data_IF_847966715965
#
_entry.id   IF_847966715965
#
_cell.length_a   1.000
_cell.length_b   1.000
_cell.length_c   1.000
_cell.angle_alpha   90.00
_cell.angle_beta   90.00
_cell.angle_gamma   90.00
#
_symmetry.space_group_name_H-M   'P 1'
#
loop_
_entity.id
_entity.type
_entity.pdbx_description
1 polymer ?
#
# COMPACT_ATOMS: atom_id res chain seq x y z
N UNK A 1 94.11 -56.00 -30.55
CA UNK A 1 94.81 -54.80 -30.55
C UNK A 1 94.23 -53.83 -29.50
N UNK A 2 94.96 -52.99 -28.90
CA UNK A 2 95.11 -52.20 -27.61
C UNK A 2 93.61 -51.74 -27.71
N UNK A 3 93.06 -50.98 -26.63
CA UNK A 3 93.44 -50.47 -25.70
C UNK A 3 92.12 -48.82 -25.97
N UNK A 4 91.19 -49.04 -24.32
CA UNK A 4 91.19 -47.71 -23.82
C UNK A 4 90.20 -46.73 -24.11
N UNK A 5 89.31 -46.48 -23.24
CA UNK A 5 88.77 -46.07 -21.87
C UNK A 5 87.55 -45.35 -21.82
N UNK A 6 87.04 -45.75 -20.71
CA UNK A 6 86.36 -45.22 -19.23
C UNK A 6 84.93 -44.26 -19.90
N UNK A 7 83.73 -44.74 -19.36
CA UNK A 7 82.72 -44.03 -17.96
C UNK A 7 82.62 -42.76 -18.10
N UNK A 8 80.77 -42.80 -17.89
CA UNK A 8 80.35 -42.62 -16.79
C UNK A 8 79.02 -41.79 -16.86
N UNK A 9 77.59 -42.51 -15.95
CA UNK A 9 76.52 -42.45 -15.71
C UNK A 9 75.94 -40.80 -16.35
N UNK A 10 74.99 -40.83 -16.57
CA UNK A 10 73.96 -39.69 -16.36
C UNK A 10 72.53 -40.56 -16.50
N UNK A 11 71.47 -41.05 -15.62
CA UNK A 11 70.17 -40.89 -15.94
C UNK A 11 68.73 -39.90 -15.78
N UNK A 12 68.20 -40.08 -16.92
CA UNK A 12 67.26 -38.89 -16.92
C UNK A 12 65.57 -40.06 -17.15
N UNK A 13 65.52 -40.19 -16.53
CA UNK A 13 64.27 -40.54 -17.05
C UNK A 13 63.12 -39.54 -17.41
N UNK A 14 62.24 -40.05 -18.77
CA UNK A 14 61.08 -39.39 -18.61
C UNK A 14 60.43 -40.36 -19.94
N UNK A 15 59.31 -40.56 -19.86
CA UNK A 15 58.08 -41.38 -20.71
C UNK A 15 57.47 -40.21 -21.72
N UNK A 16 57.20 -41.17 -23.09
CA UNK A 16 56.38 -40.16 -24.13
C UNK A 16 54.83 -40.40 -23.37
N UNK A 17 54.84 -38.58 -23.35
CA UNK A 17 53.40 -37.97 -22.79
C UNK A 17 52.11 -38.24 -24.16
N UNK A 18 51.77 -39.40 -24.29
CA UNK A 18 50.73 -39.85 -24.60
C UNK A 18 49.59 -39.26 -23.78
N UNK A 19 48.72 -37.97 -24.11
CA UNK A 19 47.48 -37.20 -22.95
C UNK A 19 46.42 -36.67 -24.24
N UNK A 20 45.68 -37.50 -24.22
CA UNK A 20 44.16 -37.18 -25.05
C UNK A 20 43.77 -35.99 -24.89
N UNK A 21 43.47 -35.21 -26.05
CA UNK A 21 42.82 -33.94 -25.95
C UNK A 21 41.30 -34.67 -25.23
N UNK A 22 40.98 -34.01 -23.84
CA UNK A 22 39.70 -33.70 -23.73
C UNK A 22 39.33 -32.31 -24.48
N UNK A 23 37.97 -32.39 -24.73
CA UNK A 23 37.26 -30.99 -25.13
C UNK A 23 37.39 -29.95 -24.09
N UNK A 24 38.16 -28.79 -24.46
CA UNK A 24 38.61 -27.57 -23.70
C UNK A 24 37.16 -27.40 -22.85
N UNK A 25 36.79 -27.15 -21.52
CA UNK A 25 36.06 -26.52 -20.81
C UNK A 25 35.74 -25.54 -21.32
N UNK A 26 34.65 -24.89 -21.70
CA UNK A 26 33.77 -23.83 -21.99
C UNK A 26 34.39 -23.06 -21.48
N UNK A 27 35.09 -22.24 -22.56
CA UNK A 27 36.55 -20.59 -21.78
C UNK A 27 34.89 -19.63 -21.66
N UNK A 28 34.59 -18.96 -20.46
CA UNK A 28 33.69 -18.15 -19.96
C UNK A 28 33.67 -16.92 -21.11
N UNK A 29 33.03 -16.58 -21.30
CA UNK A 29 32.90 -15.47 -22.68
C UNK A 29 34.00 -14.35 -22.02
N UNK A 30 34.09 -13.22 -22.83
CA UNK A 30 34.96 -12.30 -22.26
C UNK A 30 34.06 -11.11 -22.17
N UNK A 31 34.47 -10.11 -21.65
CA UNK A 31 33.38 -8.42 -21.07
C UNK A 31 32.96 -8.28 -22.66
N UNK A 32 34.11 -8.17 -23.39
CA UNK A 32 33.96 -7.62 -24.83
C UNK A 32 33.18 -8.32 -25.91
N UNK A 33 33.08 -9.82 -25.54
CA UNK A 33 31.99 -11.46 -26.08
C UNK A 33 30.79 -10.88 -25.63
N UNK A 34 30.53 -10.77 -24.58
CA UNK A 34 28.95 -10.69 -24.28
C UNK A 34 28.70 -9.25 -24.33
N UNK A 35 29.45 -8.15 -24.49
CA UNK A 35 28.67 -6.87 -25.13
C UNK A 35 28.19 -7.03 -26.73
N UNK A 36 29.06 -7.97 -27.27
CA UNK A 36 28.72 -7.83 -28.76
C UNK A 36 27.78 -9.07 -28.83
N UNK A 37 27.05 -9.74 -28.14
CA UNK A 37 25.84 -10.24 -27.81
C UNK A 37 24.69 -9.56 -28.07
N UNK A 38 23.67 -8.85 -28.36
CA UNK A 38 22.60 -8.20 -28.26
C UNK A 38 22.14 -8.65 -27.31
N UNK A 39 21.77 -7.83 -26.46
CA UNK A 39 21.26 -8.55 -25.04
C UNK A 39 20.80 -9.31 -24.94
N UNK A 40 20.47 -10.48 -24.60
CA UNK A 40 19.93 -12.01 -24.75
C UNK A 40 18.63 -11.28 -24.40
N UNK A 41 17.48 -11.33 -25.42
CA UNK A 41 16.31 -10.62 -24.94
C UNK A 41 15.63 -11.72 -24.04
N UNK A 42 15.97 -11.56 -22.15
CA UNK A 42 14.94 -11.60 -21.32
C UNK A 42 13.24 -12.70 -21.06
N UNK A 43 13.48 -13.62 -21.41
CA UNK A 43 12.44 -14.44 -21.25
C UNK A 43 11.04 -13.20 -20.60
N UNK A 44 9.67 -13.25 -21.01
CA UNK A 44 8.99 -12.72 -19.96
C UNK A 44 8.88 -13.47 -18.46
N UNK A 45 9.16 -14.69 -18.61
CA UNK A 45 8.88 -15.41 -16.91
C UNK A 45 10.36 -14.64 -16.75
N UNK A 46 11.10 -14.78 -17.17
CA UNK A 46 12.42 -13.86 -16.02
C UNK A 46 12.79 -12.64 -15.91
N UNK A 47 12.01 -11.48 -16.51
CA UNK A 47 11.39 -10.26 -16.59
C UNK A 47 10.43 -10.34 -15.26
N UNK A 48 9.34 -10.95 -15.05
CA UNK A 48 8.40 -11.45 -14.31
C UNK A 48 8.84 -11.73 -13.19
N UNK A 49 10.35 -12.92 -12.93
CA UNK A 49 10.42 -13.01 -11.50
C UNK A 49 11.31 -12.10 -11.04
N UNK A 50 12.34 -11.56 -11.70
CA UNK A 50 12.97 -10.37 -11.27
C UNK A 50 12.12 -9.38 -10.93
N UNK A 51 11.21 -8.65 -11.59
CA UNK A 51 10.58 -7.85 -11.02
C UNK A 51 9.26 -8.05 -9.47
N UNK A 52 9.07 -9.13 -9.91
CA UNK A 52 8.34 -9.83 -8.29
C UNK A 52 9.42 -9.53 -7.26
N UNK A 53 10.91 -10.05 -7.31
CA UNK A 53 11.41 -10.30 -6.95
C UNK A 53 11.89 -8.68 -5.92
N UNK A 54 12.09 -7.68 -7.13
CA UNK A 54 12.54 -6.41 -6.77
C UNK A 54 11.49 -5.57 -6.04
N UNK A 55 9.87 -6.13 -6.20
CA UNK A 55 8.42 -5.48 -5.95
C UNK A 55 8.81 -6.21 -4.12
N UNK A 56 8.90 -7.43 -4.08
CA UNK A 56 8.51 -7.55 -2.83
C UNK A 56 9.49 -7.33 -1.77
N UNK A 57 10.93 -7.45 -2.23
CA UNK A 57 12.29 -6.61 -1.71
C UNK A 57 12.24 -5.30 -0.97
N UNK A 58 11.15 -4.46 -1.78
CA UNK A 58 10.90 -3.11 -1.71
C UNK A 58 9.47 -3.04 -0.41
N UNK A 59 10.10 -2.52 0.82
CA UNK A 59 9.26 -2.66 2.14
C UNK A 59 8.83 -1.25 2.27
N UNK A 60 7.41 -1.66 2.88
CA UNK A 60 6.06 -0.65 2.76
C UNK A 60 6.99 0.52 2.93
N UNK A 61 6.68 1.52 2.39
CA UNK A 61 7.58 2.66 2.73
C UNK A 61 6.52 3.97 3.05
N UNK A 62 6.51 4.32 4.97
CA UNK A 62 6.11 5.54 5.42
C UNK A 62 6.64 6.68 4.92
N UNK A 63 6.15 7.27 3.63
CA UNK A 63 6.45 8.00 2.97
C UNK A 63 6.63 9.64 3.11
N UNK A 64 7.34 9.71 4.08
CA UNK A 64 7.53 11.51 4.72
C UNK A 64 8.21 11.97 3.88
N UNK A 65 9.26 11.64 3.11
CA UNK A 65 10.04 12.23 2.20
C UNK A 65 10.75 11.56 0.80
N UNK A 66 10.30 11.53 -0.55
CA UNK A 66 11.16 10.90 -1.04
C UNK A 66 12.16 10.92 -1.23
N UNK A 67 13.30 11.67 -0.38
CA UNK A 67 14.60 12.02 -1.42
C UNK A 67 15.07 11.35 0.29
N UNK A 68 14.68 10.24 1.24
CA UNK A 68 14.90 9.59 2.48
C UNK A 68 15.09 8.08 1.77
N UNK A 69 14.07 8.13 0.93
CA UNK A 69 13.41 6.21 0.21
C UNK A 69 15.32 5.42 0.18
N UNK A 70 15.57 5.15 1.48
CA UNK A 70 17.09 4.44 0.98
C UNK A 70 16.66 2.97 -0.05
N UNK A 71 17.47 1.78 0.14
CA UNK A 71 17.49 0.87 -0.34
C UNK A 71 16.10 0.23 -0.82
N UNK A 72 14.78 1.00 -0.45
CA UNK A 72 13.60 0.38 -1.01
C UNK A 72 13.10 0.83 -2.38
N UNK A 73 13.52 2.06 -2.33
CA UNK A 73 12.99 3.33 -3.67
C UNK A 73 13.84 2.65 -5.49
N UNK A 74 15.52 2.69 -4.68
CA UNK A 74 15.97 1.64 -5.98
C UNK A 74 15.89 0.57 -5.87
N UNK A 75 15.04 -0.56 -5.46
CA UNK A 75 14.54 -1.34 -5.84
C UNK A 75 13.60 -1.37 -6.94
N UNK A 76 12.25 -0.50 -6.62
CA UNK A 76 11.14 -0.72 -7.68
C UNK A 76 11.63 0.50 -8.87
N UNK A 77 12.74 1.35 -8.68
CA UNK A 77 12.74 1.94 -9.96
C UNK A 77 13.94 1.08 -10.92
N UNK A 78 14.56 -0.20 -10.06
CA UNK A 78 15.26 -0.95 -10.84
C UNK A 78 13.75 -1.82 -11.71
N UNK A 79 12.81 -2.35 -11.05
CA UNK A 79 11.91 -3.58 -11.51
C UNK A 79 11.16 -2.43 -12.87
N UNK A 80 10.43 -0.86 -12.49
CA UNK A 80 10.04 0.04 -13.65
C UNK A 80 11.35 -0.20 -14.57
N UNK A 81 12.42 0.17 -14.17
CA UNK A 81 13.36 0.52 -15.30
C UNK A 81 13.37 -1.02 -16.46
N UNK A 82 13.64 -2.43 -15.56
CA UNK A 82 13.75 -3.45 -16.40
C UNK A 82 12.06 -4.16 -17.19
N UNK A 83 11.22 -3.72 -16.64
CA UNK A 83 10.00 -3.81 -17.45
C UNK A 83 9.72 -2.44 -18.85
N UNK A 84 9.81 -1.65 -18.31
CA UNK A 84 9.73 -0.79 -19.39
C UNK A 84 11.00 -1.07 -20.93
N UNK A 85 12.00 -1.13 -20.18
CA UNK A 85 12.52 -1.78 -21.43
C UNK A 85 12.90 -2.77 -22.00
N UNK A 86 11.64 -3.73 -21.48
CA UNK A 86 11.18 -5.10 -22.21
C UNK A 86 9.88 -4.50 -22.57
N UNK A 87 9.59 -3.45 -22.92
CA UNK A 87 7.85 -3.23 -23.44
C UNK A 87 6.78 -3.93 -22.93
N UNK A 88 6.89 -3.71 -21.37
CA UNK A 88 5.73 -4.98 -20.46
C UNK A 88 4.28 -3.96 -20.99
N UNK A 89 4.20 -2.72 -21.41
CA UNK A 89 3.08 -2.15 -21.05
C UNK A 89 1.90 -2.71 -22.49
N UNK A 90 3.09 -2.90 -23.62
CA UNK A 90 1.67 -3.77 -24.66
C UNK A 90 2.47 -5.34 -24.75
N UNK A 91 3.16 -6.04 -23.72
CA UNK A 91 3.51 -7.14 -23.75
C UNK A 91 2.50 -8.12 -23.95
N UNK A 92 2.38 -9.29 -24.69
CA UNK A 92 1.62 -10.51 -25.07
C UNK A 92 1.32 -11.05 -23.46
N UNK A 93 1.67 -11.00 -22.61
CA UNK A 93 2.19 -12.14 -21.75
C UNK A 93 1.68 -10.48 -20.48
N UNK A 94 -0.09 -11.25 -19.92
CA UNK A 94 -0.43 -10.31 -18.85
C UNK A 94 0.33 -10.04 -17.98
N UNK A 95 1.48 -11.39 -17.04
CA UNK A 95 2.10 -10.86 -16.23
C UNK A 95 2.90 -9.49 -15.89
N UNK A 96 3.74 -9.27 -17.19
CA UNK A 96 4.22 -8.35 -17.12
C UNK A 96 3.80 -6.94 -16.83
N UNK A 97 2.42 -6.88 -17.78
CA UNK A 97 1.32 -5.12 -17.10
C UNK A 97 0.74 -5.41 -16.14
N UNK A 98 0.65 -6.36 -14.80
CA UNK A 98 0.29 -6.41 -13.96
C UNK A 98 1.88 -6.40 -12.98
N UNK A 99 3.04 -6.86 -13.61
CA UNK A 99 4.30 -6.28 -12.75
C UNK A 99 4.26 -4.68 -12.69
N UNK A 100 4.27 -4.23 -13.84
CA UNK A 100 4.58 -2.83 -14.22
C UNK A 100 3.28 -2.05 -13.53
N UNK A 101 1.72 -2.31 -13.85
CA UNK A 101 0.96 -1.72 -12.71
C UNK A 101 1.03 -1.70 -11.39
N UNK A 102 1.81 -2.42 -10.85
CA UNK A 102 1.81 -2.55 -9.18
C UNK A 102 3.06 -1.95 -8.80
N UNK A 103 4.12 -1.89 -9.39
CA UNK A 103 5.24 -1.31 -9.19
C UNK A 103 4.79 -0.13 -9.61
N UNK A 104 4.22 0.85 -10.23
CA UNK A 104 3.77 2.15 -10.63
C UNK A 104 2.98 2.72 -9.40
N UNK A 105 2.14 1.82 -9.09
CA UNK A 105 0.79 2.03 -7.84
C UNK A 105 2.05 1.97 -6.62
N UNK A 106 2.95 1.09 -6.44
CA UNK A 106 3.77 1.36 -5.15
C UNK A 106 4.75 2.09 -5.05
N UNK A 107 4.80 3.02 -6.48
CA UNK A 107 5.68 4.17 -6.63
C UNK A 107 5.05 5.50 -6.49
N UNK A 108 3.61 4.92 -6.48
CA UNK A 108 2.09 5.92 -6.13
C UNK A 108 2.32 7.32 -7.60
N UNK A 109 2.58 6.16 -8.79
CA UNK A 109 2.50 6.79 -10.34
C UNK A 109 0.95 6.71 -10.41
N UNK A 110 -0.24 6.90 -9.93
CA UNK A 110 -1.39 6.54 -10.09
C UNK A 110 -1.81 6.57 -11.47
N UNK A 111 -1.62 7.69 -12.45
CA UNK A 111 -1.85 8.25 -13.74
C UNK A 111 -1.02 6.71 -15.09
N UNK A 112 -0.19 6.88 -14.25
CA UNK A 112 0.53 5.41 -15.07
C UNK A 112 0.39 4.18 -14.70
N UNK A 113 -0.10 3.86 -13.48
CA UNK A 113 -0.58 2.20 -13.04
C UNK A 113 -2.07 2.40 -13.36
N UNK A 114 -2.62 3.00 -13.46
CA UNK A 114 -3.96 2.43 -13.50
C UNK A 114 -4.02 2.06 -15.04
N UNK A 115 -3.65 2.72 -16.47
CA UNK A 115 -3.24 2.33 -17.21
C UNK A 115 -3.31 1.18 -17.64
N UNK A 116 -2.05 0.43 -16.87
CA UNK A 116 -1.27 -0.46 -16.83
C UNK A 116 -1.89 -1.55 -16.29
N UNK A 117 -2.80 -1.41 -15.50
CA UNK A 117 -3.32 -2.54 -14.71
C UNK A 117 -5.08 -2.55 -15.46
N UNK A 118 -5.42 -1.49 -16.07
CA UNK A 118 -6.62 -1.75 -16.82
C UNK A 118 -6.35 -2.42 -17.81
N UNK A 119 -5.09 -2.46 -18.69
CA UNK A 119 -4.69 -3.33 -19.55
C UNK A 119 -3.88 -4.82 -19.65
N UNK A 120 -4.07 -5.02 -18.53
CA UNK A 120 -3.61 -6.54 -17.71
C UNK A 120 -4.68 -7.11 -17.69
N UNK A 121 -5.85 -6.45 -16.55
CA UNK A 121 -7.31 -7.04 -16.62
C UNK A 121 -8.44 -7.50 -18.50
N UNK A 122 -8.26 -6.11 -18.82
CA UNK A 122 -8.35 -6.16 -20.47
C UNK A 122 -8.17 -7.64 -21.11
N UNK A 123 -6.82 -7.81 -20.94
CA UNK A 123 -5.99 -9.30 -21.61
C UNK A 123 -6.17 -10.62 -20.52
N UNK A 124 -6.47 -10.34 -19.73
CA UNK A 124 -6.78 -11.78 -18.62
C UNK A 124 -7.49 -11.02 -17.11
N UNK A 125 -8.93 -11.18 -17.41
CA UNK A 125 -9.27 -11.28 -16.50
C UNK A 125 -9.79 -11.84 -15.36
N UNK A 126 -9.34 -13.61 -15.65
CA UNK A 126 -9.73 -14.56 -14.72
C UNK A 126 -7.76 -14.73 -14.38
N UNK A 127 -6.72 -13.98 -14.53
CA UNK A 127 -5.69 -14.39 -14.31
C UNK A 127 -5.53 -14.48 -12.80
N UNK A 128 -4.68 -15.26 -11.97
CA UNK A 128 -4.41 -15.22 -10.66
C UNK A 128 -3.50 -13.70 -9.67
N UNK A 129 -3.67 -12.73 -10.93
CA UNK A 129 -3.14 -11.57 -10.58
C UNK A 129 -4.66 -10.73 -10.52
N UNK A 130 -5.23 -10.91 -11.03
CA UNK A 130 -7.09 -10.21 -11.17
C UNK A 130 -7.31 -9.58 -9.91
N UNK A 131 -7.33 -10.27 -8.87
CA UNK A 131 -7.70 -9.94 -7.70
C UNK A 131 -7.15 -8.44 -6.93
N UNK A 132 -5.58 -8.41 -7.23
CA UNK A 132 -4.77 -7.60 -6.29
C UNK A 132 -4.70 -6.88 -7.50
N UNK A 133 -4.26 -6.40 -9.00
CA UNK A 133 -4.57 -5.73 -10.15
C UNK A 133 -5.99 -4.97 -9.94
N UNK A 134 -7.38 -5.94 -9.78
CA UNK A 134 -8.17 -4.94 -9.83
C UNK A 134 -8.39 -3.67 -8.41
N UNK A 135 -7.75 -4.58 -7.06
CA UNK A 135 -7.48 -4.04 -5.60
C UNK A 135 -6.89 -2.31 -6.01
N UNK A 136 -5.37 -3.05 -6.41
CA UNK A 136 -4.32 -1.76 -7.27
C UNK A 136 -5.28 -0.70 -7.91
N UNK A 137 -6.24 -0.85 -8.97
CA UNK A 137 -6.78 -0.23 -9.52
C UNK A 137 -7.84 0.85 -9.00
N UNK A 138 -8.23 -0.21 -7.95
CA UNK A 138 -9.50 0.87 -7.49
C UNK A 138 -8.71 1.86 -6.49
N UNK A 139 -7.63 1.66 -5.99
CA UNK A 139 -6.67 2.27 -4.95
C UNK A 139 -5.99 3.56 -6.11
N UNK A 140 -5.61 3.39 -7.19
CA UNK A 140 -5.10 3.97 -8.14
C UNK A 140 -6.40 5.27 -8.66
N UNK A 141 -7.52 4.75 -8.80
CA UNK A 141 -8.65 5.74 -9.05
C UNK A 141 -9.27 6.64 -8.33
N UNK A 142 -8.95 5.85 -6.85
CA UNK A 142 -9.54 6.68 -5.27
C UNK A 142 -8.46 7.66 -5.45
N UNK A 143 -7.00 7.72 -5.95
CA UNK A 143 -5.98 8.58 -5.90
C UNK A 143 -6.23 10.15 -6.84
N UNK A 144 -6.94 9.30 -7.96
CA UNK A 144 -7.25 9.94 -8.94
C UNK A 144 -8.78 11.06 -9.04
N UNK A 145 -8.90 10.82 -7.87
CA UNK A 145 -10.56 11.52 -7.54
C UNK A 145 -11.70 10.65 -8.91
N UNK A 146 -11.37 9.41 -9.50
CA UNK A 146 -12.13 8.68 -10.09
C UNK A 146 -13.00 7.97 -9.71
N UNK A 147 -13.83 8.33 -8.62
CA UNK A 147 -14.88 7.39 -7.58
C UNK A 147 -15.77 6.36 -8.21
N UNK A 148 -16.07 6.56 -9.11
CA UNK A 148 -17.32 5.80 -9.75
C UNK A 148 -16.31 4.43 -10.45
N UNK A 149 -15.02 4.77 -10.98
CA UNK A 149 -14.21 3.81 -11.50
C UNK A 149 -13.43 3.12 -10.39
N UNK A 150 -13.09 3.34 -9.20
CA UNK A 150 -12.71 3.02 -8.29
C UNK A 150 -13.83 2.13 -7.22
N UNK A 151 -15.47 2.63 -7.62
CA UNK A 151 -16.49 1.55 -7.20
C UNK A 151 -16.16 0.27 -8.10
N UNK A 152 -16.17 0.24 -9.06
CA UNK A 152 -16.40 -0.81 -10.27
C UNK A 152 -14.85 -1.74 -10.30
N UNK A 153 -13.91 -1.02 -9.59
CA UNK A 153 -12.86 -1.76 -9.73
C UNK A 153 -12.64 -2.61 -8.39
N UNK A 154 -13.31 -1.89 -7.58
CA UNK A 154 -13.27 -2.95 -5.80
C UNK A 154 -14.74 -4.05 -6.03
N UNK A 155 -15.50 -4.05 -7.07
CA UNK A 155 -17.10 -4.89 -7.07
C UNK A 155 -15.80 -6.17 -8.13
N UNK A 156 -15.20 -5.75 -9.27
CA UNK A 156 -14.43 -6.80 -10.00
C UNK A 156 -13.73 -7.71 -9.05
N UNK A 157 -12.97 -6.50 -8.06
CA UNK A 157 -12.20 -7.25 -6.71
C UNK A 157 -12.74 -8.56 -6.10
N UNK A 158 -14.21 -8.02 -5.75
CA UNK A 158 -14.86 -9.04 -5.05
C UNK A 158 -15.69 -10.24 -5.77
N UNK A 159 -15.72 -10.21 -7.08
CA UNK A 159 -16.00 -10.85 -8.21
C UNK A 159 -15.54 -12.03 -8.50
N UNK A 160 -14.05 -11.85 -7.91
CA UNK A 160 -12.93 -13.00 -8.35
C UNK A 160 -12.16 -13.02 -7.18
N UNK A 161 -12.14 -12.35 -6.18
CA UNK A 161 -11.56 -13.02 -4.43
C UNK A 161 -12.26 -14.25 -3.99
N UNK A 162 -11.78 -15.09 -3.30
CA UNK A 162 -12.67 -16.30 -2.69
C UNK A 162 -11.98 -16.33 -0.90
N UNK A 163 -10.90 -15.04 -0.95
CA UNK A 163 -10.78 -15.00 0.03
C UNK A 163 -11.43 -14.06 1.12
N UNK A 164 -12.04 -14.90 2.22
CA UNK A 164 -12.99 -14.20 3.67
C UNK A 164 -12.12 -12.65 3.68
N UNK A 165 -11.18 -12.89 4.28
CA UNK A 165 -10.51 -12.19 4.75
C UNK A 165 -9.89 -10.79 3.69
N UNK A 166 -9.80 -11.07 2.58
CA UNK A 166 -9.62 -9.94 1.60
C UNK A 166 -10.74 -9.72 1.07
N UNK A 167 -12.50 -10.41 1.15
CA UNK A 167 -13.59 -9.81 0.86
C UNK A 167 -13.69 -8.37 1.93
N UNK A 168 -13.68 -9.21 3.60
CA UNK A 168 -13.90 -7.89 4.20
C UNK A 168 -12.99 -6.54 3.73
N UNK A 169 -11.78 -6.82 3.54
CA UNK A 169 -10.93 -5.67 3.83
C UNK A 169 -11.43 -4.36 1.87
N UNK A 170 -11.73 -5.48 0.66
CA UNK A 170 -11.85 -4.85 -0.30
C UNK A 170 -13.66 -4.25 0.47
N UNK A 171 -14.64 -4.68 0.69
CA UNK A 171 -15.94 -4.07 1.40
C UNK A 171 -15.80 -3.04 2.39
N UNK A 172 -14.82 -2.99 3.24
CA UNK A 172 -14.30 -1.55 3.67
C UNK A 172 -14.18 -0.92 3.12
N UNK A 173 -13.20 -0.85 2.29
CA UNK A 173 -12.74 0.55 1.03
C UNK A 173 -13.91 0.41 0.25
N UNK A 174 -14.62 -0.47 -0.24
CA UNK A 174 -15.76 0.04 -0.93
C UNK A 174 -16.63 0.81 -0.12
N UNK A 175 -16.99 0.80 1.08
CA UNK A 175 -17.63 1.57 1.79
C UNK A 175 -17.20 3.33 2.16
N UNK A 176 -15.58 2.95 2.08
CA UNK A 176 -15.45 4.28 1.55
C UNK A 176 -14.83 5.08 0.47
N UNK A 177 -15.12 4.80 -0.37
CA UNK A 177 -15.64 4.70 -1.77
C UNK A 177 -17.14 5.30 -2.11
N UNK A 178 -18.10 4.84 -2.04
CA UNK A 178 -19.33 5.31 -1.36
C UNK A 178 -19.26 5.99 -0.67
N UNK A 179 -19.39 6.03 0.45
CA UNK A 179 -19.43 7.38 1.48
C UNK A 179 -18.41 8.96 0.91
N UNK A 180 -17.18 8.54 0.08
CA UNK A 180 -16.44 9.60 -0.89
C UNK A 180 -17.63 9.89 -1.99
N UNK A 181 -18.33 8.82 -2.89
CA UNK A 181 -19.90 9.92 -3.62
C UNK A 181 -20.85 10.06 -2.92
N UNK A 182 -20.93 10.00 -1.74
CA UNK A 182 -22.12 10.55 -0.99
C UNK A 182 -23.35 9.64 -0.56
N UNK A 183 -22.86 8.39 -1.36
CA UNK A 183 -24.01 7.35 -1.24
C UNK A 183 -23.91 6.89 0.46
N UNK A 184 -24.53 7.49 1.33
CA UNK A 184 -24.21 7.06 2.72
C UNK A 184 -24.58 6.08 3.35
N UNK A 185 -25.62 5.79 2.64
CA UNK A 185 -26.76 3.84 2.80
C UNK A 185 -25.84 2.84 2.15
N UNK A 186 -24.88 3.13 1.27
CA UNK A 186 -24.69 1.78 0.36
C UNK A 186 -23.57 1.92 0.74
N UNK A 187 -22.88 2.78 1.35
CA UNK A 187 -21.52 2.69 2.31
C UNK A 187 -21.25 2.08 3.48
N UNK A 188 -22.67 2.17 4.22
CA UNK A 188 -23.27 1.41 5.15
C UNK A 188 -23.20 0.14 5.20
N UNK A 189 -23.99 -0.32 4.51
CA UNK A 189 -24.16 -1.64 4.04
C UNK A 189 -23.12 -2.12 3.37
N UNK A 190 -21.91 -2.10 2.82
CA UNK A 190 -20.73 -2.31 2.49
C UNK A 190 -19.70 -2.25 4.07
N UNK A 191 -19.98 -1.65 4.69
CA UNK A 191 -18.92 -1.29 6.30
C UNK A 191 -19.63 -2.95 6.84
N UNK A 192 -20.94 -2.87 6.88
CA UNK A 192 -21.96 -4.10 7.30
C UNK A 192 -21.31 -5.52 7.22
N UNK A 193 -21.30 -5.57 5.20
CA UNK A 193 -20.78 -6.40 4.85
C UNK A 193 -19.26 -6.97 5.18
N UNK A 194 -18.28 -6.10 5.72
CA UNK A 194 -16.98 -5.89 5.78
C UNK A 194 -16.76 -6.81 7.34
N UNK A 195 -17.80 -6.26 8.01
CA UNK A 195 -17.82 -7.05 9.63
C UNK A 195 -18.59 -8.27 9.70
N UNK A 196 -19.53 -8.00 8.85
CA UNK A 196 -19.76 -9.91 8.95
C UNK A 196 -18.75 -10.62 8.42
N UNK A 197 -18.35 -10.15 7.62
CA UNK A 197 -16.74 -11.28 6.95
C UNK A 197 -15.56 -10.99 8.06
N UNK A 198 -15.49 -9.93 8.61
CA UNK A 198 -14.64 -9.64 9.20
C UNK A 198 -15.00 -8.50 10.73
N UNK A 199 -15.41 -9.15 11.81
CA UNK A 199 -15.70 -8.23 12.77
C UNK A 199 -14.77 -7.71 13.97
N UNK A 200 -14.04 -7.94 13.32
CA UNK A 200 -12.64 -7.55 13.94
C UNK A 200 -11.89 -6.51 13.64
N UNK A 201 -12.23 -6.23 12.14
CA UNK A 201 -11.59 -5.55 11.38
C UNK A 201 -11.89 -3.54 11.73
N UNK A 202 -11.18 -3.33 12.34
CA UNK A 202 -10.68 -1.67 12.68
C UNK A 202 -11.16 -1.02 11.73
N UNK A 203 -10.51 -1.04 10.62
CA UNK A 203 -11.17 0.00 9.61
C UNK A 203 -12.52 0.41 9.28
N UNK A 204 -13.42 -1.28 9.01
CA UNK A 204 -14.45 -1.35 8.51
C UNK A 204 -16.02 -0.35 10.06
N UNK A 205 -14.89 -1.09 11.09
CA UNK A 205 -15.06 -0.04 12.38
C UNK A 205 -15.53 1.69 12.16
N UNK A 206 -14.09 1.72 12.14
CA UNK A 206 -14.00 3.24 11.51
C UNK A 206 -15.06 3.54 10.60
N UNK A 207 -15.15 3.53 8.83
CA UNK A 207 -15.80 3.74 8.29
C UNK A 207 -16.92 3.66 8.62
N UNK A 208 -17.53 2.43 9.24
CA UNK A 208 -19.03 2.70 10.22
C UNK A 208 -19.30 4.22 10.78
N UNK A 209 -18.40 4.31 11.55
CA UNK A 209 -18.28 5.45 12.46
C UNK A 209 -18.78 6.78 11.70
N UNK A 210 -17.85 7.27 10.68
CA UNK A 210 -17.53 8.16 9.89
C UNK A 210 -19.37 8.25 9.24
N UNK A 211 -19.35 6.94 8.73
CA UNK A 211 -20.68 6.74 7.72
C UNK A 211 -22.02 7.54 8.44
N UNK A 212 -21.84 6.50 9.84
CA UNK A 212 -23.38 7.20 10.92
C UNK A 212 -22.77 8.91 11.07
N UNK A 213 -21.97 9.13 11.18
CA UNK A 213 -21.44 10.49 11.66
C UNK A 213 -22.45 11.74 10.45
N UNK A 214 -21.68 11.35 9.35
CA UNK A 214 -22.51 11.72 8.04
C UNK A 214 -23.49 12.00 7.98
N UNK A 215 -24.13 10.65 8.12
CA UNK A 215 -25.82 10.46 8.07
C UNK A 215 -26.52 10.79 9.09
N UNK A 216 -25.73 11.72 9.98
CA UNK A 216 -26.33 12.65 11.31
C UNK A 216 -27.01 11.20 12.39
N UNK A 217 -26.54 10.52 12.53
CA UNK A 217 -26.16 9.83 13.54
C UNK A 217 -24.94 9.75 14.52
N UNK A 218 -24.93 10.98 15.48
CA UNK A 218 -23.67 11.10 16.16
C UNK A 218 -23.71 9.85 17.48
N UNK A 219 -24.76 9.24 17.97
CA UNK A 219 -24.95 8.38 18.94
C UNK A 219 -24.10 7.09 18.22
N UNK A 220 -24.66 6.55 17.07
CA UNK A 220 -23.80 5.72 16.12
C UNK A 220 -22.78 5.32 16.31
N UNK A 221 -22.10 6.60 15.86
CA UNK A 221 -20.78 6.89 15.43
C UNK A 221 -19.80 7.12 16.82
N UNK A 222 -20.47 7.32 17.50
CA UNK A 222 -19.47 7.35 19.02
C UNK A 222 -19.37 5.85 19.45
N UNK A 223 -20.81 5.12 19.62
CA UNK A 223 -20.67 3.67 19.13
C UNK A 223 -19.33 2.74 18.63
N UNK A 224 -20.05 3.20 17.12
CA UNK A 224 -19.03 2.68 16.20
C UNK A 224 -17.44 2.48 16.64
N UNK A 225 -16.99 3.92 16.95
CA UNK A 225 -15.29 4.46 17.00
C UNK A 225 -15.09 3.72 18.47
N UNK A 226 -15.95 3.75 19.25
CA UNK A 226 -15.56 2.96 20.74
C UNK A 226 -15.20 1.01 20.43
N UNK A 227 -15.97 0.73 19.16
CA UNK A 227 -15.77 -0.55 18.99
C UNK A 227 -14.05 -0.53 18.07
N UNK A 228 -14.02 0.43 16.98
CA UNK A 228 -13.01 0.48 16.28
C UNK A 228 -11.45 0.82 17.22
N UNK A 229 -11.54 1.58 17.93
CA UNK A 229 -10.44 0.76 19.22
C UNK A 229 -10.04 0.25 20.18
N UNK A 230 -11.09 -0.47 20.31
CA UNK A 230 -10.88 -1.69 20.88
C UNK A 230 -9.60 -2.57 19.90
N UNK A 231 -10.48 -2.81 18.89
CA UNK A 231 -9.75 -3.23 17.80
C UNK A 231 -7.96 -2.72 17.94
N UNK A 232 -8.04 -1.04 17.38
CA UNK A 232 -6.91 -0.45 17.28
C UNK A 232 -6.60 0.51 17.80
N UNK A 233 -6.33 0.35 19.30
CA UNK A 233 -5.89 1.45 20.27
C UNK A 233 -5.46 3.11 19.56
N UNK A 234 -4.40 2.62 18.74
CA UNK A 234 -3.62 3.93 17.97
C UNK A 234 -4.00 4.06 16.53
N UNK A 235 -5.04 3.71 15.77
CA UNK A 235 -5.74 3.91 14.77
C UNK A 235 -5.32 3.78 13.50
N UNK A 236 -4.07 3.02 13.87
CA UNK A 236 -3.04 2.60 12.62
C UNK A 236 -3.54 2.44 11.49
N UNK A 237 -5.00 1.57 11.69
CA UNK A 237 -5.59 1.26 10.13
C UNK A 237 -6.01 2.69 9.45
N UNK A 238 -6.42 4.05 10.17
CA UNK A 238 -6.61 4.97 9.37
C UNK A 238 -5.52 5.53 8.79
N UNK A 239 -4.20 5.07 8.95
CA UNK A 239 -3.23 6.35 8.53
C UNK A 239 -1.82 5.07 7.60
N UNK A 240 -2.93 3.98 6.45
CA UNK A 240 -2.54 2.74 6.28
C UNK A 240 -2.33 3.25 5.22
N UNK A 241 -1.25 3.34 3.92
CA UNK A 241 -1.78 2.87 2.51
C UNK A 241 -3.04 2.41 2.32
N UNK A 242 -3.39 2.66 1.27
CA UNK A 242 -4.72 2.66 0.72
C UNK A 242 -6.21 2.51 1.35
N UNK A 243 -6.01 3.29 2.59
CA UNK A 243 -7.34 3.51 2.84
C UNK A 243 -7.50 4.95 2.58
N UNK A 244 -8.46 5.94 2.06
CA UNK A 244 -8.72 6.88 1.37
C UNK A 244 -9.42 7.71 2.78
N UNK A 245 -8.42 8.60 3.26
CA UNK A 245 -8.68 9.89 3.99
C UNK A 245 -9.24 10.92 3.04
N UNK A 246 -10.58 11.58 3.31
CA UNK A 246 -10.58 12.91 2.72
C UNK A 246 -11.60 13.89 3.38
N UNK A 247 -11.23 14.92 3.62
CA UNK A 247 -9.99 15.48 3.40
C UNK A 247 -9.26 15.11 5.10
N UNK A 248 -8.12 14.96 5.05
CA UNK A 248 -6.65 14.68 5.93
C UNK A 248 -6.81 15.49 7.24
N UNK A 249 -7.50 16.37 7.51
CA UNK A 249 -8.16 16.99 8.86
C UNK A 249 -9.26 16.54 9.41
N UNK A 250 -10.00 15.81 8.69
CA UNK A 250 -10.96 14.89 8.96
C UNK A 250 -10.36 13.81 10.28
N UNK A 251 -9.05 13.44 9.98
CA UNK A 251 -8.59 12.74 10.89
C UNK A 251 -8.26 13.03 12.48
N UNK A 252 -8.61 14.48 13.00
CA UNK A 252 -8.72 15.01 13.82
C UNK A 252 -9.91 15.15 14.68
N UNK A 253 -11.08 14.74 13.45
CA UNK A 253 -12.28 14.98 14.22
C UNK A 253 -12.56 13.11 14.95
N UNK A 254 -12.41 12.19 14.34
CA UNK A 254 -12.20 10.71 14.23
C UNK A 254 -11.37 10.42 15.57
N UNK A 255 -10.25 11.10 16.13
CA UNK A 255 -9.24 11.06 16.81
C UNK A 255 -9.64 11.81 18.41
N UNK A 256 -10.71 12.81 18.03
CA UNK A 256 -11.45 13.60 18.88
C UNK A 256 -12.37 12.69 19.69
N UNK A 257 -13.72 12.18 18.65
CA UNK A 257 -14.45 11.08 18.94
C UNK A 257 -13.23 9.55 19.53
N UNK A 258 -12.74 9.38 19.69
CA UNK A 258 -11.98 8.25 20.28
C UNK A 258 -11.65 8.79 21.71
N UNK A 259 -10.90 10.14 22.02
CA UNK A 259 -10.82 10.31 23.05
C UNK A 259 -11.65 11.03 23.86
N UNK A 260 -13.01 11.02 23.12
CA UNK A 260 -14.70 11.44 24.27
C UNK A 260 -14.64 10.08 24.71
N UNK A 261 -14.79 8.72 23.83
CA UNK A 261 -15.03 7.42 24.17
C UNK A 261 -14.46 6.76 25.64
N UNK A 262 -12.60 7.48 25.46
CA UNK A 262 -11.69 6.91 26.50
C UNK A 262 -12.21 7.85 28.11
N UNK A 263 -12.46 9.14 27.92
CA UNK A 263 -13.18 9.86 28.75
C UNK A 263 -14.75 9.11 29.33
N UNK A 264 -14.95 7.98 28.74
CA UNK A 264 -16.33 7.64 29.43
C UNK A 264 -15.83 6.56 30.59
N UNK A 265 -14.27 5.72 29.71
CA UNK A 265 -14.30 4.80 30.74
C UNK A 265 -13.54 5.21 32.01
N UNK A 266 -13.12 6.35 31.96
CA UNK A 266 -12.24 6.69 32.96
C UNK A 266 -12.55 7.47 33.90
N UNK A 267 -11.72 7.73 35.56
CA UNK A 267 -11.89 8.70 36.17
C UNK A 267 -10.97 9.45 35.99
N UNK A 268 -11.12 10.56 37.35
CA UNK A 268 -10.12 11.55 37.94
C UNK A 268 -8.91 12.16 37.23
N UNK A 269 -7.85 12.36 37.12
CA UNK A 269 -6.92 12.95 36.26
C UNK A 269 -7.00 12.17 35.09
N UNK A 270 -7.15 10.82 34.95
CA UNK A 270 -6.89 9.71 33.20
C UNK A 270 -8.03 10.32 32.50
N UNK A 271 -9.38 10.67 33.28
CA UNK A 271 -10.63 11.11 32.32
C UNK A 271 -10.42 12.59 32.16
N UNK A 272 -9.60 13.44 33.09
CA UNK A 272 -9.61 14.74 32.11
C UNK A 272 -8.13 15.04 31.50
N UNK A 273 -7.51 13.79 31.05
CA UNK A 273 -6.98 14.22 30.29
C UNK A 273 -7.43 13.89 28.87
N UNK A 274 -7.87 12.78 29.03
CA UNK A 274 -8.86 12.65 27.64
C UNK A 274 -10.02 13.42 26.89
N UNK A 275 -10.21 14.06 27.98
CA UNK A 275 -11.42 15.38 27.46
C UNK A 275 -10.61 16.37 26.87
N UNK A 276 -8.90 16.63 27.12
CA UNK A 276 -8.17 17.83 27.40
C UNK A 276 -7.76 17.17 26.02
N UNK A 277 -7.39 16.21 25.55
CA UNK A 277 -6.74 15.37 24.33
C UNK A 277 -7.80 15.47 23.24
N UNK A 278 -9.22 15.60 23.52
CA UNK A 278 -10.46 15.51 22.61
C UNK A 278 -10.42 16.74 22.13
N UNK A 279 -10.64 17.95 23.11
CA UNK A 279 -10.62 19.26 23.31
C UNK A 279 -9.13 19.65 21.99
N UNK A 280 -8.27 19.53 22.11
CA UNK A 280 -6.79 19.71 21.28
C UNK A 280 -7.41 19.12 19.96
N UNK A 281 -7.84 17.83 19.77
CA UNK A 281 -8.16 17.21 18.26
C UNK A 281 -9.15 18.44 17.90
N UNK A 282 -10.55 18.53 18.22
CA UNK A 282 -11.10 19.69 17.69
C UNK A 282 -10.69 20.94 17.40
N UNK A 283 -9.90 21.38 18.11
CA UNK A 283 -9.01 22.71 17.90
C UNK A 283 -8.12 22.49 16.14
N UNK A 284 -7.50 21.67 16.14
CA UNK A 284 -6.45 21.34 15.33
C UNK A 284 -7.76 20.69 13.73
N UNK A 285 -8.15 19.59 14.12
CA UNK A 285 -9.91 20.01 12.95
C UNK A 285 -10.16 21.52 12.72
N UNK A 286 -10.71 22.36 13.76
CA UNK A 286 -11.21 23.60 13.12
C UNK A 286 -10.13 24.54 12.92
N UNK A 287 -8.52 24.85 12.89
CA UNK A 287 -7.79 24.96 12.15
C UNK A 287 -7.76 24.92 11.05
N UNK A 288 -8.02 24.15 10.47
CA UNK A 288 -7.89 23.26 9.21
C UNK A 288 -8.84 22.99 8.41
N UNK A 289 -10.49 23.22 8.82
CA UNK A 289 -11.63 22.59 7.92
C UNK A 289 -11.78 24.09 7.69
N UNK A 290 -12.53 23.94 6.64
CA UNK A 290 -12.78 24.89 5.83
C UNK A 290 -14.27 25.78 6.43
N UNK A 291 -14.12 26.91 6.40
CA UNK A 291 -15.65 28.06 6.87
C UNK A 291 -16.86 27.81 7.23
N UNK A 292 -16.67 26.38 5.29
CA UNK A 292 -18.00 26.00 4.87
C UNK A 292 -18.17 24.53 5.55
N UNK A 293 -17.49 23.66 6.13
CA UNK A 293 -17.49 22.41 6.12
C UNK A 293 -18.42 21.82 7.12
N UNK A 294 -19.31 21.40 6.70
CA UNK A 294 -20.58 20.37 7.12
C UNK A 294 -20.61 20.17 8.97
N UNK A 295 -18.89 19.93 9.31
CA UNK A 295 -18.96 19.26 10.71
C UNK A 295 -18.80 21.02 11.93
N UNK A 296 -18.41 21.58 11.19
CA UNK A 296 -17.87 22.90 12.08
C UNK A 296 -18.67 23.32 12.74
N UNK A 297 -19.74 23.17 12.96
CA UNK A 297 -21.49 23.75 14.25
C UNK A 297 -21.23 22.51 15.27
N UNK A 298 -20.92 21.61 15.12
CA UNK A 298 -20.71 20.43 15.74
C UNK A 298 -19.85 20.47 16.28
N UNK A 299 -18.37 20.70 15.85
CA UNK A 299 -17.13 20.74 16.18
C UNK A 299 -16.70 22.04 17.10
N UNK A 300 -17.36 23.33 16.76
CA UNK A 300 -17.80 24.49 18.13
C UNK A 300 -18.11 24.01 19.23
N UNK A 301 -19.81 23.09 19.06
CA UNK A 301 -20.43 23.02 20.20
C UNK A 301 -19.67 21.99 21.09
N UNK A 302 -19.12 21.19 20.52
CA UNK A 302 -18.18 20.22 21.23
C UNK A 302 -17.16 20.64 22.01
N UNK A 303 -16.17 21.81 21.46
CA UNK A 303 -15.27 22.41 22.16
C UNK A 303 -15.88 23.43 23.03
N UNK A 304 -17.06 23.70 22.88
CA UNK A 304 -17.69 24.55 23.88
C UNK A 304 -17.78 23.72 25.24
N UNK A 305 -18.41 22.71 24.53
CA UNK A 305 -18.79 21.55 26.19
C UNK A 305 -18.13 20.92 26.92
N UNK A 306 -17.08 20.70 26.19
CA UNK A 306 -15.15 20.41 26.87
C UNK A 306 -14.85 21.51 27.56
N UNK A 307 -14.63 22.77 26.49
CA UNK A 307 -13.84 23.38 27.81
C UNK A 307 -15.16 24.45 28.96
N UNK A 308 -16.31 24.27 29.27
CA UNK A 308 -17.27 24.10 30.22
C UNK A 308 -16.75 22.79 31.26
N UNK A 309 -17.07 22.03 30.33
CA UNK A 309 -16.50 20.66 30.84
C UNK A 309 -15.50 20.76 32.33
N UNK A 310 -14.37 21.02 31.65
CA UNK A 310 -12.90 21.19 32.39
C UNK A 310 -12.84 23.00 32.83
N UNK A 311 -13.59 23.57 32.99
CA UNK A 311 -13.68 24.80 33.47
C UNK A 311 -12.28 25.88 32.86
N UNK A 312 -12.57 25.79 31.78
CA UNK A 312 -11.22 26.32 30.62
C UNK A 312 -12.10 27.70 30.10
N UNK A 313 -11.17 28.81 30.33
CA UNK A 313 -11.59 30.29 29.43
C UNK A 313 -12.01 29.49 27.86
N UNK A 314 -13.15 29.90 27.34
CA UNK A 314 -13.19 30.12 25.63
C UNK A 314 -11.62 30.61 25.06
N UNK A 315 -11.37 29.40 24.40
CA UNK A 315 -10.45 29.83 23.56
C UNK A 315 -10.56 30.97 22.57
N UNK A 316 -10.44 32.07 22.39
CA UNK A 316 -10.79 33.60 21.76
C UNK A 316 -11.43 33.36 20.74
N UNK A 317 -12.50 33.44 20.10
CA UNK A 317 -13.28 33.94 19.29
C UNK A 317 -12.68 34.06 17.34
N UNK A 318 -12.73 32.82 16.92
CA UNK A 318 -12.74 33.10 15.32
C UNK A 318 -13.11 34.35 15.04
N UNK A 319 -12.32 34.61 14.28
CA UNK A 319 -12.07 35.97 12.93
C UNK A 319 -13.19 35.75 12.41
N UNK A 320 -14.11 36.91 12.30
CA UNK A 320 -15.55 37.21 11.30
C UNK A 320 -14.55 37.17 9.96
#
# INVERSE_FOLDING_TARGET
MLRRDLLVLLVLLLLPLDAALAPSAARADSIWEKAKRPAEKLSADEIHKTAANLYHRARPYKLEDPQKGGMSYSALLGALSLLQAHGASTSADPRLRYDLGLVLAKMRRWGEAAPALESALALSPQHPFAEEGSFELAICYSHLGRHEDEERAYLVALGVTDRRGNKALICSNLAESRMAQGKLAAALDAAEQALELDPDLASARYNQAIILDRAGDPSGALEAAKHALELDPDADSLVRDGVFFEPAYEKHWYVALRELALAERTLGDVRKFHLMAALTFYDKWLAEADAGDRFRPRALEAVARLEKQLKLKPAVKAKK
#
